data_IF_307655891881
#
_entry.id   IF_307655891881
#
_cell.length_a   1.000
_cell.length_b   1.000
_cell.length_c   1.000
_cell.angle_alpha   90.00
_cell.angle_beta   90.00
_cell.angle_gamma   90.00
#
_symmetry.space_group_name_H-M   'P 1'
#
loop_
_entity.id
_entity.type
_entity.pdbx_description
1 polymer ?
#
# COMPACT_ATOMS: atom_id res chain seq x y z
N UNK A 1 -11.66 11.71 16.82
CA UNK A 1 -12.97 12.11 15.32
C UNK A 1 -13.42 10.80 15.04
N UNK A 2 -14.61 11.10 14.34
CA UNK A 2 -15.20 10.43 13.44
C UNK A 2 -15.17 10.05 12.25
N UNK A 3 -15.06 9.72 11.51
CA UNK A 3 -14.47 8.96 10.46
C UNK A 3 -15.73 9.69 9.41
N UNK A 4 -15.70 10.17 7.89
CA UNK A 4 -16.65 10.91 7.77
C UNK A 4 -17.47 9.32 6.87
N UNK A 5 -18.85 9.68 6.43
CA UNK A 5 -19.48 8.99 5.58
C UNK A 5 -19.20 8.53 4.44
N UNK A 6 -18.83 8.96 3.87
CA UNK A 6 -17.71 8.71 2.50
C UNK A 6 -16.54 8.79 2.70
N UNK A 7 -16.15 8.83 0.87
CA UNK A 7 -14.57 8.49 0.89
C UNK A 7 -14.08 8.62 -0.36
N UNK A 8 -13.26 9.45 -0.65
CA UNK A 8 -12.43 9.23 -2.37
C UNK A 8 -11.96 8.31 -2.56
N UNK A 9 -11.73 7.71 -3.37
CA UNK A 9 -10.90 6.52 -3.97
C UNK A 9 -10.83 6.15 -5.90
N UNK A 10 -9.98 5.81 -5.50
CA UNK A 10 -9.66 5.67 -7.55
C UNK A 10 -9.56 4.12 -7.66
N UNK A 11 -11.04 3.83 -8.31
CA UNK A 11 -11.85 2.75 -9.17
C UNK A 11 -11.34 2.21 -9.93
N UNK A 12 -10.82 1.08 -10.50
CA UNK A 12 -10.82 0.25 -11.52
C UNK A 12 -12.18 -0.69 -11.73
N UNK A 13 -13.25 -0.47 -12.44
CA UNK A 13 -14.20 -1.05 -12.98
C UNK A 13 -13.93 -2.11 -14.28
N UNK A 14 -13.11 -2.10 -14.38
CA UNK A 14 -12.78 -3.30 -15.64
C UNK A 14 -11.29 -3.03 -16.43
N UNK A 15 -10.54 -3.61 -16.95
CA UNK A 15 -9.21 -3.42 -17.33
C UNK A 15 -9.77 -2.61 -18.61
N UNK A 16 -8.41 -1.34 -18.50
CA UNK A 16 -8.20 -0.22 -19.41
C UNK A 16 -8.57 1.23 -18.53
N UNK A 17 -7.46 1.74 -18.90
CA UNK A 17 -7.40 3.62 -18.08
C UNK A 17 -8.60 3.53 -18.21
N UNK A 18 -9.39 4.14 -19.03
CA UNK A 18 -10.78 4.67 -19.05
C UNK A 18 -12.01 3.99 -18.14
N UNK A 19 -11.50 2.88 -18.14
CA UNK A 19 -12.20 2.26 -16.42
C UNK A 19 -11.90 2.69 -14.93
N UNK A 20 -10.90 3.48 -14.93
CA UNK A 20 -10.02 4.33 -13.83
C UNK A 20 -10.59 5.37 -13.34
N UNK A 21 -11.68 5.28 -12.14
CA UNK A 21 -12.40 6.58 -11.81
C UNK A 21 -12.17 6.90 -10.54
N UNK A 22 -12.24 8.21 -9.94
CA UNK A 22 -12.10 8.55 -8.81
C UNK A 22 -13.79 8.76 -8.30
N UNK A 23 -13.79 8.06 -7.63
CA UNK A 23 -15.82 8.06 -7.12
C UNK A 23 -15.57 8.02 -5.77
N UNK A 24 -16.92 8.54 -5.12
CA UNK A 24 -17.00 8.71 -4.32
C UNK A 24 -17.87 7.15 -2.73
N UNK A 25 -16.91 6.92 -2.54
CA UNK A 25 -17.16 5.10 -1.51
C UNK A 25 -17.82 4.97 0.16
N UNK A 26 -18.70 4.60 0.44
CA UNK A 26 -18.36 4.57 1.92
C UNK A 26 -17.39 4.42 2.32
N UNK A 27 -16.99 5.09 3.43
CA UNK A 27 -16.11 4.32 4.11
C UNK A 27 -15.84 3.19 4.84
N UNK A 28 -15.23 2.24 4.61
CA UNK A 28 -15.52 0.74 5.15
C UNK A 28 -15.00 0.41 6.52
N UNK A 29 -15.94 -0.23 7.07
CA UNK A 29 -16.14 -0.89 8.49
C UNK A 29 -14.59 -1.74 8.16
N UNK A 30 -13.87 -1.92 9.52
CA UNK A 30 -12.77 -2.99 9.25
C UNK A 30 -13.99 -4.11 10.28
N UNK A 31 -13.78 -5.38 9.42
CA UNK A 31 -14.01 -6.58 9.95
C UNK A 31 -13.06 -6.98 11.52
N UNK A 32 -13.24 -8.10 12.13
CA UNK A 32 -13.21 -8.87 12.90
C UNK A 32 -10.92 -8.77 12.66
N UNK A 33 -10.14 -8.53 13.33
CA UNK A 33 -8.67 -9.02 12.85
C UNK A 33 -8.23 -8.09 12.24
N UNK A 34 -9.31 -7.35 11.75
CA UNK A 34 -8.84 -6.07 10.55
C UNK A 34 -8.70 -4.60 10.99
N UNK A 35 -7.82 -3.99 10.60
CA UNK A 35 -7.15 -2.10 10.99
C UNK A 35 -7.82 -1.44 9.96
N UNK A 36 -8.50 -0.37 10.37
CA UNK A 36 -9.06 1.16 9.36
C UNK A 36 -7.73 2.00 9.61
N UNK A 37 -7.26 2.58 8.35
CA UNK A 37 -6.36 3.32 8.21
C UNK A 37 -6.94 4.37 7.56
N UNK A 38 -6.69 5.79 7.79
CA UNK A 38 -6.63 6.97 7.57
C UNK A 38 -5.86 7.16 6.67
N UNK A 39 -5.51 7.26 5.10
CA UNK A 39 -4.68 7.45 4.37
C UNK A 39 -3.71 8.71 4.16
N UNK A 40 -2.74 8.69 4.35
CA UNK A 40 -1.94 10.50 4.46
C UNK A 40 -1.04 10.18 3.01
N UNK A 41 -0.45 9.03 2.16
CA UNK A 41 -0.08 9.25 1.32
C UNK A 41 0.60 7.58 1.25
N UNK A 42 0.43 7.34 -0.38
CA UNK A 42 0.86 6.24 -1.28
C UNK A 42 1.43 6.40 -2.67
N UNK A 43 2.30 5.29 -2.60
CA UNK A 43 3.44 5.43 -3.87
C UNK A 43 2.65 5.01 -5.20
N UNK A 44 3.21 5.56 -6.16
CA UNK A 44 2.72 4.60 -7.39
C UNK A 44 3.88 3.51 -8.17
N UNK A 45 3.08 2.18 -8.18
CA UNK A 45 3.60 1.09 -8.43
C UNK A 45 3.26 0.40 -9.43
N UNK A 46 4.49 -0.11 -10.72
CA UNK A 46 4.35 -0.56 -11.90
C UNK A 46 3.08 -1.67 -11.73
N UNK A 47 2.79 -2.40 -10.43
CA UNK A 47 2.11 -3.35 -10.08
C UNK A 47 0.47 -2.81 -10.60
N UNK A 48 -0.19 -1.20 -10.20
CA UNK A 48 -1.04 -0.98 -10.19
C UNK A 48 -1.71 -0.78 -12.01
N UNK A 49 -0.31 -0.26 -13.34
CA UNK A 49 -0.36 0.00 -14.12
C UNK A 49 -0.65 -1.58 -14.81
N UNK A 50 0.10 -3.02 -14.16
CA UNK A 50 -0.69 -4.44 -14.94
C UNK A 50 -1.97 -4.36 -13.92
N UNK A 51 -2.74 -3.97 -13.43
CA UNK A 51 -3.94 -4.35 -12.34
C UNK A 51 -4.61 -3.60 -13.88
N UNK A 52 -4.38 -2.21 -13.98
CA UNK A 52 -4.90 -1.39 -15.19
C UNK A 52 -5.24 -2.00 -16.62
N UNK A 53 -3.87 -2.63 -16.78
CA UNK A 53 -3.94 -2.94 -18.44
C UNK A 53 -4.29 -4.50 -18.50
N UNK A 54 -5.19 -5.02 -17.13
CA UNK A 54 -5.55 -6.10 -17.10
C UNK A 54 -4.46 -7.52 -17.29
N UNK A 55 -3.30 -7.48 -16.77
CA UNK A 55 -2.39 -8.44 -16.62
C UNK A 55 -1.81 -9.05 -15.63
N UNK A 56 -2.92 -8.39 -14.14
CA UNK A 56 -2.86 -8.91 -12.71
C UNK A 56 -3.74 -10.04 -13.06
N UNK A 57 -2.69 -10.93 -12.75
CA UNK A 57 -4.02 -12.45 -12.81
C UNK A 57 -4.55 -12.50 -10.95
N UNK A 58 -6.17 -12.90 -11.15
CA UNK A 58 -6.49 -13.61 -10.22
C UNK A 58 -7.61 -11.70 -9.83
N UNK A 59 -7.52 -10.65 -10.11
CA UNK A 59 -8.53 -9.40 -9.79
C UNK A 59 -9.59 -9.73 -10.38
N UNK A 60 -10.12 -8.92 -8.82
CA UNK A 60 -11.78 -9.06 -9.34
C UNK A 60 -11.71 -7.83 -9.38
N UNK A 61 -13.04 -7.15 -10.30
CA UNK A 61 -13.50 -5.88 -9.82
C UNK A 61 -14.83 -5.50 -10.12
N UNK A 62 -15.45 -4.22 -9.34
CA UNK A 62 -14.51 -3.03 -9.70
C UNK A 62 -13.94 -3.36 -8.04
N UNK A 63 -12.87 -2.65 -8.47
CA UNK A 63 -11.37 -2.73 -7.21
C UNK A 63 -11.03 -1.76 -7.01
N UNK A 64 -10.60 -0.68 -5.69
CA UNK A 64 -9.82 0.20 -5.41
C UNK A 64 -8.56 -0.41 -5.97
N UNK A 65 -7.94 0.49 -6.34
CA UNK A 65 -6.24 0.13 -6.66
C UNK A 65 -5.29 0.75 -5.76
N UNK A 66 -4.37 0.29 -5.50
CA UNK A 66 -2.99 0.86 -4.90
C UNK A 66 -2.58 -0.63 -3.79
N UNK A 67 -1.23 -0.55 -3.98
CA UNK A 67 -0.76 -2.03 -3.03
C UNK A 67 -0.33 -1.78 -1.86
N UNK A 68 -0.22 -0.38 -1.65
CA UNK A 68 0.60 0.16 -0.38
C UNK A 68 -0.19 1.38 0.48
N UNK A 69 -0.07 1.84 1.35
CA UNK A 69 -0.39 3.00 1.85
C UNK A 69 0.23 3.76 3.28
N UNK A 70 0.64 4.69 3.66
CA UNK A 70 1.12 4.80 4.74
C UNK A 70 0.38 6.20 5.28
N UNK A 71 0.42 6.19 6.73
CA UNK A 71 -1.08 7.02 6.85
C UNK A 71 -1.35 6.88 8.96
N UNK A 72 -2.44 6.88 9.34
CA UNK A 72 -2.78 7.00 10.77
C UNK A 72 -3.48 5.91 10.60
N UNK A 73 -3.11 5.00 12.18
CA UNK A 73 -4.79 3.56 12.22
C UNK A 73 -5.70 5.12 12.72
N UNK A 74 -6.72 4.76 12.17
CA UNK A 74 -8.31 5.49 12.20
C UNK A 74 -9.08 4.83 13.54
N UNK A 75 -9.03 3.16 13.06
CA UNK A 75 -9.80 2.61 13.77
C UNK A 75 -9.13 1.19 14.10
N UNK A 76 -8.92 0.54 15.16
CA UNK A 76 -8.94 -0.88 15.27
C UNK A 76 -9.69 -1.33 16.13
N UNK A 77 -10.81 -2.27 15.78
CA UNK A 77 -11.92 -3.03 16.71
C UNK A 77 -11.13 -3.85 17.45
N UNK A 78 -10.35 -4.19 18.09
CA UNK A 78 -9.54 -4.75 19.21
C UNK A 78 -8.99 -4.17 19.76
N UNK A 79 -8.88 -2.94 19.91
CA UNK A 79 -8.04 -1.78 20.70
C UNK A 79 -6.39 -2.00 20.64
N UNK A 80 -6.26 -3.34 20.26
CA UNK A 80 -4.95 -3.10 20.16
C UNK A 80 -3.47 -2.32 19.86
N UNK A 81 -4.12 -1.52 18.46
CA UNK A 81 -3.13 -0.47 18.20
C UNK A 81 -4.25 1.38 18.49
N UNK A 82 -3.38 1.70 19.19
CA UNK A 82 -4.49 2.96 19.54
C UNK A 82 -4.61 3.63 18.53
N UNK A 83 -5.31 4.88 18.09
CA UNK A 83 -5.90 5.63 17.22
C UNK A 83 -4.92 7.10 17.34
N UNK A 84 -4.62 7.30 15.43
CA UNK A 84 -3.43 8.49 15.40
C UNK A 84 -2.17 7.62 15.39
N UNK A 85 -1.75 6.19 15.52
CA UNK A 85 -0.52 5.35 15.52
C UNK A 85 -0.22 5.56 14.27
N UNK A 86 0.97 6.12 13.50
CA UNK A 86 1.45 6.09 12.59
C UNK A 86 1.32 4.68 12.21
N UNK A 87 1.25 4.61 10.78
CA UNK A 87 1.24 3.13 10.43
C UNK A 87 1.62 3.21 8.79
N UNK A 88 2.04 2.03 8.09
CA UNK A 88 2.06 1.60 7.21
C UNK A 88 1.61 0.45 6.57
N UNK A 89 1.49 0.14 5.02
CA UNK A 89 0.90 -1.52 5.02
C UNK A 89 1.47 -1.35 3.68
N UNK A 90 1.25 -3.17 3.09
CA UNK A 90 1.63 -2.80 1.80
C UNK A 90 1.91 -4.16 1.35
N UNK A 91 1.47 -4.81 0.03
CA UNK A 91 1.05 -5.80 -0.96
C UNK A 91 0.15 -6.57 -0.51
N UNK A 92 0.17 -8.02 0.07
CA UNK A 92 -0.34 -9.25 0.96
C UNK A 92 -2.02 -9.30 0.62
N UNK A 93 -2.23 -9.30 -0.81
CA UNK A 93 -3.60 -8.64 -1.65
C UNK A 93 -3.93 -7.93 -1.57
N UNK A 94 -3.90 -6.49 -1.03
CA UNK A 94 -4.56 -5.20 -1.22
C UNK A 94 -3.68 -4.60 -2.49
N UNK A 95 -5.25 -4.46 -3.10
CA UNK A 95 -5.61 -3.40 -4.51
C UNK A 95 -5.50 -4.79 -5.44
N UNK A 96 -5.51 -5.99 -5.08
CA UNK A 96 -5.95 -7.53 -6.11
C UNK A 96 -7.35 -7.87 -5.34
N UNK A 97 -7.06 -8.44 -4.07
CA UNK A 97 -8.04 -9.33 -3.84
C UNK A 97 -9.26 -8.89 -2.23
N UNK A 98 -8.40 -7.82 -2.33
CA UNK A 98 -9.28 -6.32 -1.24
C UNK A 98 -9.12 -4.90 -1.50
N UNK A 99 -9.89 -4.06 -1.77
CA UNK A 99 -9.44 -2.84 -1.92
C UNK A 99 -8.05 -2.30 -1.37
N UNK A 100 -7.78 -1.19 -1.96
CA UNK A 100 -6.33 -1.19 -1.69
C UNK A 100 -5.81 0.46 -0.88
N UNK A 101 -4.88 0.91 -1.63
CA UNK A 101 -4.05 2.62 -1.09
C UNK A 101 -4.98 3.55 -1.52
N UNK A 102 -5.23 3.55 -2.76
CA UNK A 102 -5.65 4.77 -3.71
C UNK A 102 -7.12 5.08 -3.15
N UNK A 103 -7.30 5.54 -1.69
CA UNK A 103 -8.20 5.77 -1.24
C UNK A 103 -8.43 6.98 0.22
N UNK A 104 -9.10 7.61 0.78
CA UNK A 104 -8.54 8.06 1.96
C UNK A 104 -8.51 7.33 3.19
N UNK A 105 -9.03 5.86 3.07
CA UNK A 105 -8.89 5.00 4.03
C UNK A 105 -8.99 3.86 3.61
N UNK A 106 -8.12 3.11 4.28
CA UNK A 106 -7.95 1.86 3.57
C UNK A 106 -8.43 1.00 4.82
N UNK A 107 -8.44 -0.42 4.65
CA UNK A 107 -8.99 -1.19 5.76
C UNK A 107 -8.18 -2.95 5.60
N UNK A 108 -7.08 -3.12 6.25
CA UNK A 108 -6.57 -4.47 5.99
C UNK A 108 -6.82 -4.92 7.31
N UNK A 109 -5.45 -5.76 6.64
CA UNK A 109 -5.57 -7.08 8.38
C UNK A 109 -4.67 -6.53 9.39
N UNK A 110 -4.86 -6.71 10.38
CA UNK A 110 -3.76 -6.39 11.43
C UNK A 110 -2.35 -6.81 11.50
N UNK A 111 -2.15 -8.44 10.81
CA UNK A 111 -1.15 -8.64 10.21
C UNK A 111 -0.23 -7.82 9.97
N UNK A 112 -0.74 -7.44 9.16
CA UNK A 112 0.06 -6.17 7.87
C UNK A 112 -0.01 -5.07 8.24
N UNK A 113 0.11 -4.48 9.33
CA UNK A 113 0.65 -2.90 9.62
C UNK A 113 1.44 -3.39 10.91
N UNK A 114 1.93 -2.14 10.21
CA UNK A 114 4.13 -1.92 10.38
C UNK A 114 3.98 -0.89 11.03
N UNK A 115 3.64 -0.32 12.02
CA UNK A 115 3.75 1.03 13.02
C UNK A 115 5.14 1.60 13.62
N UNK A 116 5.36 3.13 13.26
CA UNK A 116 6.25 3.45 13.02
C UNK A 116 6.13 5.33 14.16
N UNK A 117 7.26 5.70 14.11
CA UNK A 117 7.62 7.19 14.72
C UNK A 117 8.24 7.61 13.74
N UNK A 118 8.22 8.90 13.00
CA UNK A 118 8.94 9.76 12.30
C UNK A 118 8.51 11.00 12.42
N UNK A 119 8.75 11.75 11.71
CA UNK A 119 8.90 13.14 11.61
C UNK A 119 8.91 13.72 10.00
N UNK A 120 9.47 12.68 9.27
CA UNK A 120 9.35 13.08 7.56
C UNK A 120 7.85 13.52 7.27
N UNK A 121 7.55 14.59 6.28
CA UNK A 121 6.93 14.80 5.68
C UNK A 121 6.00 13.53 4.91
N UNK A 122 4.40 13.48 4.82
CA UNK A 122 3.98 11.96 4.45
C UNK A 122 4.09 12.19 2.68
N UNK A 123 4.36 12.43 2.16
CA UNK A 123 4.94 12.28 0.85
C UNK A 123 6.20 11.68 0.23
N UNK A 124 7.02 11.88 1.72
CA UNK A 124 8.26 11.12 1.97
C UNK A 124 8.13 9.41 2.14
N UNK A 125 7.52 9.79 3.42
CA UNK A 125 6.81 8.43 4.35
C UNK A 125 5.95 7.48 3.18
N UNK A 126 4.81 7.86 2.19
CA UNK A 126 4.50 7.18 0.63
C UNK A 126 4.96 6.86 0.07
N UNK A 127 6.43 6.75 -0.11
CA UNK A 127 7.41 6.65 -1.08
C UNK A 127 7.98 5.22 -0.75
N UNK A 128 8.21 5.34 0.48
CA UNK A 128 9.02 4.22 1.33
C UNK A 128 8.70 2.64 1.38
N UNK A 129 7.08 2.21 1.60
CA UNK A 129 7.04 0.84 2.10
C UNK A 129 7.04 -0.07 0.81
N UNK A 130 6.78 0.03 0.10
CA UNK A 130 6.74 -1.19 -1.04
C UNK A 130 8.97 -1.07 -1.56
N UNK A 131 8.50 -0.22 -1.77
CA UNK A 131 9.95 0.09 -2.70
C UNK A 131 10.81 -0.13 -1.18
N UNK A 132 11.23 -0.31 -0.01
CA UNK A 132 11.88 -0.44 0.64
C UNK A 132 12.14 -1.63 0.75
N UNK A 133 10.72 -2.35 0.88
CA UNK A 133 10.59 -3.46 1.23
C UNK A 133 10.86 -4.92 0.22
N UNK A 134 10.89 -4.08 -1.23
CA UNK A 134 10.95 -4.90 -2.40
C UNK A 134 12.67 -5.07 -2.06
N UNK A 135 13.58 -3.48 -2.50
CA UNK A 135 14.77 -3.86 -2.28
C UNK A 135 15.33 -4.85 -1.08
N UNK A 136 14.99 -4.56 0.05
CA UNK A 136 15.59 -5.22 1.50
C UNK A 136 15.00 -7.16 1.26
N UNK A 137 13.65 -7.48 1.00
CA UNK A 137 13.59 -8.50 0.48
C UNK A 137 14.51 -9.05 -0.50
N UNK A 138 14.68 -8.19 -1.81
CA UNK A 138 15.63 -9.02 -2.78
C UNK A 138 16.85 -8.75 -2.37
N UNK A 139 17.82 -8.08 -1.27
CA UNK A 139 18.74 -8.50 -1.07
C UNK A 139 19.04 -9.37 0.03
N UNK A 140 18.30 -9.44 0.79
CA UNK A 140 18.30 -10.35 2.28
C UNK A 140 17.87 -11.87 1.47
N UNK A 141 16.10 -11.72 1.27
CA UNK A 141 16.10 -12.94 0.80
C UNK A 141 15.98 -14.02 -0.21
N UNK A 142 16.10 -12.43 -1.66
CA UNK A 142 16.49 -13.20 -2.56
C UNK A 142 17.84 -14.04 -3.09
N UNK A 143 18.69 -12.94 -2.61
CA UNK A 143 20.28 -13.30 -2.69
C UNK A 143 20.93 -13.53 -1.77
N UNK A 144 20.16 -13.43 -0.28
CA UNK A 144 21.18 -13.43 0.62
C UNK A 144 22.51 -13.36 0.63
N UNK A 145 22.22 -11.86 -0.09
CA UNK A 145 23.58 -10.98 0.27
C UNK A 145 24.49 -10.98 1.77
N UNK A 146 25.96 -11.47 1.65
CA UNK A 146 26.41 -11.39 2.38
C UNK A 146 27.77 -9.98 2.33
N UNK A 147 28.31 -9.75 3.62
CA UNK A 147 29.06 -8.70 3.27
C UNK A 147 31.09 -8.67 2.89
N UNK A 148 30.98 -8.20 2.10
CA UNK A 148 32.39 -8.21 1.34
C UNK A 148 32.01 -8.66 -0.11
N UNK A 149 30.62 -8.84 -0.08
CA UNK A 149 30.08 -9.59 -1.97
C UNK A 149 29.90 -8.65 -2.81
N UNK A 150 30.18 -8.58 -4.10
CA UNK A 150 29.57 -7.61 -4.60
C UNK A 150 28.25 -7.91 -5.56
N UNK A 151 27.48 -6.38 -5.62
CA UNK A 151 26.16 -6.50 -6.11
C UNK A 151 26.44 -5.99 -7.61
N UNK A 152 26.12 -6.60 -8.34
CA UNK A 152 25.07 -6.00 -9.91
C UNK A 152 23.79 -5.93 -9.78
N UNK A 153 23.44 -4.21 -9.91
CA UNK A 153 22.03 -3.73 -9.90
C UNK A 153 21.76 -3.78 -11.36
N UNK A 154 20.93 -4.04 -12.05
CA UNK A 154 20.57 -4.03 -13.58
C UNK A 154 19.22 -3.18 -13.07
N UNK A 155 19.37 -1.92 -14.28
CA UNK A 155 17.91 -0.93 -13.94
C UNK A 155 18.37 0.25 -12.36
N UNK A 156 19.76 0.40 -11.81
CA UNK A 156 19.67 0.95 -11.36
C UNK A 156 19.43 2.78 -10.96
N UNK A 157 18.49 3.18 -12.21
CA UNK A 157 17.89 4.14 -12.22
C UNK A 157 16.61 4.06 -11.71
N UNK A 158 15.77 2.89 -12.18
CA UNK A 158 14.92 2.59 -10.87
C UNK A 158 14.64 3.18 -9.82
N UNK A 159 13.24 3.24 -9.00
CA UNK A 159 13.21 3.36 -7.95
C UNK A 159 14.03 2.30 -6.94
N UNK A 160 13.57 1.02 -7.68
CA UNK A 160 14.36 0.41 -7.10
C UNK A 160 15.26 0.06 -6.94
N UNK A 161 15.85 -0.08 -7.97
CA UNK A 161 17.67 0.03 -8.67
C UNK A 161 18.02 1.34 -7.41
N UNK A 162 17.64 2.44 -7.78
CA UNK A 162 18.22 3.37 -6.41
C UNK A 162 18.19 3.34 -5.26
N UNK A 163 16.93 2.44 -4.59
CA UNK A 163 16.94 1.70 -2.77
C UNK A 163 18.03 0.42 -2.92
N UNK A 164 18.66 -0.06 -3.88
CA UNK A 164 19.24 -1.11 -3.73
C UNK A 164 20.68 -1.02 -3.84
N UNK A 165 21.18 0.29 -4.00
CA UNK A 165 22.11 0.79 -3.87
C UNK A 165 23.19 1.50 -2.96
#
# INVERSE_FOLDING_TARGET
MTAPATMRAAVLSAPGLDNLRVEDLPVPAPPEGWVRIRVMAFGLNRSEYHSVTGRAEGMTYPRVLGIEAAGVIDLDPAGEIAPGTQAATMMGGMGRTFDGGYAQYVVVPRTQIITFHSSLPWEVIGSVPETLQTAYGALTTGLDLQPGQSLLVRGGTSALGLATA
#
